data_IF_486015889999
#
_entry.id   IF_486015889999
#
_cell.length_a   1.000
_cell.length_b   1.000
_cell.length_c   1.000
_cell.angle_alpha   90.00
_cell.angle_beta   90.00
_cell.angle_gamma   90.00
#
_symmetry.space_group_name_H-M   'P 1'
#
loop_
_entity.id
_entity.type
_entity.pdbx_description
1 polymer ?
#
# COMPACT_ATOMS: atom_id res chain seq x y z
N UNK A 1 16.54 -27.87 7.17
CA UNK A 1 15.61 -26.84 6.37
C UNK A 1 15.19 -26.04 8.20
N UNK A 2 15.47 -24.47 7.85
CA UNK A 2 15.01 -23.50 8.90
C UNK A 2 13.82 -23.83 9.43
N UNK A 3 13.72 -23.73 10.89
CA UNK A 3 12.48 -23.88 11.21
C UNK A 3 11.31 -22.60 10.94
N UNK A 4 10.28 -22.83 10.46
CA UNK A 4 9.57 -22.12 10.08
C UNK A 4 8.18 -21.84 10.83
N UNK A 5 8.32 -21.95 11.70
CA UNK A 5 7.03 -22.14 12.92
C UNK A 5 6.82 -20.53 13.45
N UNK A 6 5.94 -20.55 13.61
CA UNK A 6 5.60 -18.73 14.04
C UNK A 6 6.44 -18.73 15.71
N UNK A 7 6.59 -19.76 16.54
CA UNK A 7 7.65 -19.66 17.08
C UNK A 7 8.97 -19.13 17.45
N UNK A 8 9.55 -20.19 16.27
CA UNK A 8 10.55 -19.57 15.82
C UNK A 8 11.09 -18.34 15.20
N UNK A 9 10.02 -18.06 14.60
CA UNK A 9 9.90 -16.59 13.94
C UNK A 9 10.13 -15.97 14.66
N UNK A 10 8.84 -15.65 15.33
CA UNK A 10 8.82 -14.82 17.06
C UNK A 10 9.90 -14.19 17.59
N UNK A 11 10.92 -15.06 17.64
CA UNK A 11 12.23 -15.09 18.13
C UNK A 11 13.31 -14.33 17.65
N UNK A 12 13.12 -14.51 16.22
CA UNK A 12 14.41 -13.65 15.34
C UNK A 12 14.18 -12.23 15.93
N UNK A 13 15.25 -11.35 15.82
CA UNK A 13 15.49 -9.92 15.71
C UNK A 13 14.79 -9.53 14.22
N UNK A 14 14.35 -8.34 13.44
CA UNK A 14 14.05 -7.37 12.88
C UNK A 14 15.12 -7.93 11.76
N UNK A 15 16.27 -7.83 11.82
CA UNK A 15 17.15 -8.06 10.88
C UNK A 15 17.62 -10.02 10.28
N UNK A 16 17.01 -10.78 11.22
CA UNK A 16 17.37 -12.22 11.69
C UNK A 16 16.14 -12.33 10.41
N UNK A 17 15.13 -11.56 10.79
CA UNK A 17 13.99 -12.18 9.75
C UNK A 17 14.34 -12.00 8.37
N UNK A 18 14.80 -10.21 8.25
CA UNK A 18 14.99 -10.17 6.94
C UNK A 18 16.30 -11.20 6.37
N UNK A 19 16.77 -11.45 6.94
CA UNK A 19 18.29 -12.74 6.87
C UNK A 19 17.41 -14.16 6.06
N UNK A 20 16.74 -14.23 6.89
CA UNK A 20 15.85 -15.65 6.69
C UNK A 20 15.14 -15.79 5.25
N UNK A 21 13.97 -14.79 5.54
CA UNK A 21 13.38 -14.26 4.44
C UNK A 21 14.23 -14.45 3.10
N UNK A 22 15.44 -13.63 2.79
CA UNK A 22 16.30 -13.74 1.72
C UNK A 22 16.62 -14.59 1.07
N UNK A 23 17.05 -15.74 2.82
CA UNK A 23 17.57 -17.26 2.18
C UNK A 23 16.96 -18.22 1.54
N UNK A 24 15.65 -17.50 1.88
CA UNK A 24 14.35 -18.61 1.79
C UNK A 24 14.27 -19.14 -0.16
N UNK A 25 14.31 -20.21 -0.54
CA UNK A 25 13.76 -20.20 -1.93
C UNK A 25 12.57 -20.62 -2.41
N UNK A 26 11.68 -20.19 -3.09
CA UNK A 26 10.22 -20.08 -3.22
C UNK A 26 9.67 -21.35 -3.08
N UNK A 27 10.39 -22.70 -3.75
CA UNK A 27 10.63 -23.78 -3.72
C UNK A 27 10.45 -24.39 -2.21
N UNK A 28 10.56 -23.71 -1.53
CA UNK A 28 11.40 -24.42 -0.63
C UNK A 28 9.93 -24.87 0.48
N UNK A 29 9.66 -26.61 0.53
CA UNK A 29 8.92 -27.40 1.52
C UNK A 29 8.27 -26.69 2.27
N UNK A 30 6.66 -26.48 2.67
CA UNK A 30 6.45 -25.66 3.84
C UNK A 30 5.78 -24.43 4.02
N UNK A 31 6.74 -24.03 2.62
CA UNK A 31 6.19 -22.40 2.69
C UNK A 31 4.60 -21.64 2.19
N UNK A 32 4.25 -22.95 1.91
CA UNK A 32 2.74 -22.89 1.03
C UNK A 32 1.87 -22.91 2.69
N UNK A 33 2.46 -23.65 3.84
CA UNK A 33 1.52 -23.25 4.80
C UNK A 33 1.44 -22.32 5.98
N UNK A 34 2.66 -21.42 5.54
CA UNK A 34 3.40 -20.88 6.31
C UNK A 34 2.34 -19.64 6.93
N UNK A 35 2.07 -19.18 7.80
CA UNK A 35 1.13 -17.90 7.98
C UNK A 35 2.25 -16.84 8.26
N UNK A 36 2.03 -16.17 6.58
CA UNK A 36 2.77 -14.89 6.19
C UNK A 36 2.03 -13.69 7.30
N UNK A 37 0.53 -14.05 7.43
CA UNK A 37 0.10 -12.79 8.52
C UNK A 37 0.45 -12.51 9.94
N UNK A 38 0.78 -13.95 10.51
CA UNK A 38 1.63 -13.93 11.75
C UNK A 38 2.49 -13.47 11.80
N UNK A 39 3.59 -14.00 10.84
CA UNK A 39 4.90 -13.19 10.36
C UNK A 39 4.77 -12.12 10.57
N UNK A 40 4.33 -11.38 9.84
CA UNK A 40 4.45 -9.69 8.95
C UNK A 40 3.48 -8.80 10.63
N UNK A 41 2.61 -10.25 11.54
CA UNK A 41 2.64 -9.05 12.69
C UNK A 41 3.48 -8.93 13.97
N UNK A 42 4.89 -9.79 13.70
CA UNK A 42 5.80 -9.72 14.15
C UNK A 42 6.97 -8.84 13.72
N UNK A 43 6.63 -7.81 12.63
CA UNK A 43 7.69 -6.92 11.80
C UNK A 43 7.14 -5.61 12.34
N UNK A 44 8.33 -4.87 12.79
CA UNK A 44 7.94 -3.50 13.90
C UNK A 44 9.01 -2.66 12.32
N UNK A 45 8.60 -2.16 11.42
CA UNK A 45 9.38 -1.58 10.04
C UNK A 45 10.22 -0.57 10.90
N UNK A 46 9.83 0.30 11.99
CA UNK A 46 11.11 1.52 12.60
C UNK A 46 12.14 0.66 13.00
N UNK A 47 12.21 -0.78 13.45
CA UNK A 47 13.37 -1.29 13.97
C UNK A 47 14.36 -1.89 12.73
N UNK A 48 14.03 -1.48 11.23
CA UNK A 48 14.62 -1.93 10.21
C UNK A 48 15.17 -0.30 9.69
N UNK A 49 16.38 -1.20 8.69
CA UNK A 49 17.26 0.51 8.01
C UNK A 49 16.31 0.53 6.43
N UNK A 50 16.81 1.36 6.12
CA UNK A 50 15.84 1.84 4.72
C UNK A 50 15.91 0.15 3.66
N UNK A 51 17.69 -0.26 4.07
CA UNK A 51 18.14 -1.51 2.61
C UNK A 51 16.94 -2.70 3.35
N UNK A 52 17.13 -2.90 4.67
CA UNK A 52 16.59 -3.80 5.36
C UNK A 52 14.62 -3.93 4.89
N UNK A 53 14.24 -2.71 4.92
CA UNK A 53 13.14 -2.93 4.64
C UNK A 53 12.74 -3.26 3.03
N UNK A 54 13.84 -2.77 2.07
CA UNK A 54 13.74 -3.08 0.86
C UNK A 54 14.01 -4.63 0.47
N UNK A 55 14.50 -5.02 1.23
CA UNK A 55 14.95 -6.35 1.07
C UNK A 55 13.92 -7.12 1.67
N UNK A 56 13.33 -6.68 3.37
CA UNK A 56 12.08 -7.45 3.34
C UNK A 56 11.02 -7.77 2.68
N UNK A 57 10.51 -6.30 1.83
CA UNK A 57 9.61 -6.51 1.13
C UNK A 57 9.49 -7.62 -0.77
N UNK A 58 11.25 -7.32 -0.92
CA UNK A 58 11.20 -7.38 -2.34
C UNK A 58 11.38 -9.50 -1.99
N UNK A 59 12.20 -9.90 -0.54
CA UNK A 59 12.01 -11.23 -0.28
C UNK A 59 10.39 -11.89 -0.63
N UNK A 60 9.80 -11.03 0.20
CA UNK A 60 8.14 -11.32 0.32
C UNK A 60 7.33 -11.40 -1.40
N UNK A 61 7.99 -10.53 -1.96
CA UNK A 61 7.07 -10.54 -3.35
C UNK A 61 8.16 -11.14 -4.28
N UNK A 62 9.41 -12.09 -3.90
CA UNK A 62 10.20 -13.06 -4.45
C UNK A 62 9.28 -14.60 -3.89
N UNK A 63 8.78 -14.67 -2.84
CA UNK A 63 8.11 -15.54 -1.99
C UNK A 63 6.66 -16.19 -2.68
N UNK A 64 6.38 -14.40 -3.16
CA UNK A 64 4.67 -14.58 -3.51
C UNK A 64 4.47 -14.83 -4.88
N UNK A 65 5.61 -15.01 -5.74
CA UNK A 65 5.00 -15.45 -7.36
C UNK A 65 4.77 -16.98 -7.42
N UNK A 66 5.37 -17.33 -6.69
CA UNK A 66 5.39 -18.99 -6.57
C UNK A 66 4.27 -19.65 -5.39
N UNK A 67 4.30 -18.84 -4.18
CA UNK A 67 3.64 -19.80 -2.94
C UNK A 67 2.72 -19.02 -2.12
N UNK A 68 3.29 -17.58 -1.88
CA UNK A 68 3.29 -16.27 -0.63
C UNK A 68 2.45 -15.80 -1.59
N UNK A 69 0.94 -15.24 -1.58
CA UNK A 69 0.52 -14.37 -2.37
C UNK A 69 -0.06 -12.97 -1.18
N UNK A 70 0.65 -11.98 -1.70
CA UNK A 70 0.77 -10.61 -0.52
C UNK A 70 -0.82 -10.36 -0.51
N UNK A 71 -1.78 -10.71 -1.07
CA UNK A 71 -3.20 -10.60 -1.02
C UNK A 71 -3.81 -11.95 -0.01
N UNK A 72 -2.98 -12.32 0.66
CA UNK A 72 -3.29 -13.72 1.98
C UNK A 72 -2.87 -12.78 3.14
N UNK A 73 -2.17 -11.64 2.63
CA UNK A 73 -1.89 -10.73 4.25
C UNK A 73 -3.05 -9.97 4.43
N UNK A 74 -3.43 -10.21 5.90
CA UNK A 74 -4.95 -9.36 6.33
C UNK A 74 -4.82 -7.86 5.63
N UNK A 75 -5.71 -6.80 5.61
CA UNK A 75 -5.74 -5.59 5.49
C UNK A 75 -4.94 -4.85 6.75
N UNK A 76 -5.14 -5.56 7.86
CA UNK A 76 -4.76 -4.57 8.67
C UNK A 76 -2.91 -5.01 9.02
N UNK A 77 -2.69 -5.86 8.83
CA UNK A 77 -0.84 -6.25 9.03
C UNK A 77 -0.80 -5.94 7.82
N UNK A 78 -0.83 -5.75 6.53
CA UNK A 78 -0.75 -4.71 5.57
C UNK A 78 -0.16 -3.28 5.57
N UNK A 79 -1.60 -2.92 5.98
CA UNK A 79 -1.42 -1.01 6.51
C UNK A 79 -0.55 -1.19 8.10
N UNK A 80 -0.49 -2.16 8.81
CA UNK A 80 0.73 -2.05 9.62
C UNK A 80 2.28 -1.75 9.72
N UNK A 81 2.18 -2.28 8.42
CA UNK A 81 3.78 -2.49 7.89
C UNK A 81 3.85 -1.25 6.91
N UNK A 82 2.85 -0.38 6.56
CA UNK A 82 2.86 0.47 5.80
C UNK A 82 2.96 1.68 6.89
N UNK A 83 2.60 1.66 7.88
CA UNK A 83 2.18 2.96 9.15
C UNK A 83 3.20 2.30 9.55
N UNK A 84 4.18 1.20 10.26
CA UNK A 84 5.41 1.63 10.76
C UNK A 84 6.88 2.26 10.29
N UNK A 85 6.73 2.32 8.66
CA UNK A 85 7.79 2.51 7.85
C UNK A 85 7.69 4.25 8.20
N UNK A 86 9.13 4.59 7.82
CA UNK A 86 9.57 6.02 7.61
C UNK A 86 9.43 6.40 6.20
N UNK A 87 9.33 7.65 6.27
CA UNK A 87 8.94 8.30 4.97
C UNK A 87 10.08 7.61 4.01
N UNK A 88 11.32 7.49 5.00
CA UNK A 88 12.62 7.27 3.62
C UNK A 88 12.60 5.98 3.61
N UNK A 89 12.08 5.17 4.26
CA UNK A 89 11.87 3.38 4.19
C UNK A 89 10.90 3.77 2.99
N UNK A 90 9.57 4.59 3.01
CA UNK A 90 8.86 4.20 1.84
C UNK A 90 9.19 5.06 0.45
N UNK A 91 10.09 6.07 0.18
CA UNK A 91 10.75 6.10 -0.41
C UNK A 91 11.88 5.60 -1.23
N UNK A 92 12.42 5.02 -0.29
CA UNK A 92 13.56 3.55 -1.01
C UNK A 92 12.88 2.41 -1.62
N UNK A 93 11.42 1.91 -1.09
CA UNK A 93 10.82 1.02 -1.22
C UNK A 93 10.16 1.23 -2.91
N UNK A 94 9.64 2.22 -2.97
CA UNK A 94 9.14 2.49 -3.91
C UNK A 94 9.46 3.32 -5.22
N UNK A 95 11.03 3.42 -5.05
CA UNK A 95 11.97 3.67 -6.21
C UNK A 95 11.93 2.45 -6.85
N UNK A 96 11.58 1.16 -6.02
CA UNK A 96 12.08 -0.05 -6.89
C UNK A 96 10.57 -0.67 -7.78
N UNK A 97 10.43 0.11 -9.09
CA UNK A 97 9.19 -0.24 -10.23
C UNK A 97 8.41 -1.54 -9.77
N UNK A 98 8.78 -2.87 -9.12
CA UNK A 98 7.79 -3.66 -9.54
C UNK A 98 7.33 -3.83 -7.85
N UNK A 99 8.24 -3.46 -6.83
CA UNK A 99 7.08 -3.02 -5.78
C UNK A 99 6.63 -1.42 -5.36
N UNK A 100 7.14 -0.81 -5.94
CA UNK A 100 5.77 0.21 -6.41
C UNK A 100 4.94 -0.07 -6.84
N UNK A 101 4.24 -1.00 -7.92
CA UNK A 101 3.22 -1.65 -8.54
C UNK A 101 2.56 -2.41 -8.23
N UNK A 102 3.46 -3.15 -6.95
CA UNK A 102 2.54 -4.02 -6.01
C UNK A 102 2.32 -3.45 -5.05
N UNK A 103 3.01 -2.57 -4.55
CA UNK A 103 1.83 -2.19 -3.32
C UNK A 103 1.32 -1.00 -3.88
N UNK A 104 1.08 -0.27 -5.04
CA UNK A 104 -0.05 0.64 -5.25
C UNK A 104 -1.34 -0.04 -5.69
N UNK A 105 -0.91 -1.43 -6.04
CA UNK A 105 -2.16 -2.30 -7.02
C UNK A 105 -2.74 -2.37 -5.55
N UNK A 106 -2.07 -3.06 -4.85
CA UNK A 106 -2.87 -3.97 -3.42
C UNK A 106 -3.61 -2.88 -2.71
N UNK A 107 -2.74 -1.42 -2.63
CA UNK A 107 -3.85 -0.45 -2.19
C UNK A 107 -4.79 -0.26 -2.57
N UNK A 108 -5.17 0.10 -3.97
CA UNK A 108 -6.22 0.30 -5.03
C UNK A 108 -7.76 -0.85 -4.84
N UNK A 109 -6.63 -2.09 -4.92
CA UNK A 109 -7.74 -3.83 -5.11
C UNK A 109 -8.34 -3.26 -3.33
N UNK A 110 -7.70 -3.53 -2.18
CA UNK A 110 -8.73 -2.96 -0.82
C UNK A 110 -9.34 -1.78 -0.96
N UNK A 111 -8.97 -0.94 -1.35
CA UNK A 111 -9.67 0.55 -1.35
C UNK A 111 -11.09 0.33 -1.51
N UNK A 112 -11.73 -1.09 -2.76
CA UNK A 112 -13.19 -1.29 -2.88
C UNK A 112 -13.45 -2.01 -1.57
N UNK A 113 -12.85 -2.85 -0.65
CA UNK A 113 -13.36 -3.19 0.59
C UNK A 113 -13.40 -2.20 1.61
N UNK A 114 -13.11 -1.55 1.84
CA UNK A 114 -12.71 -0.10 2.77
C UNK A 114 -13.58 0.65 2.23
N UNK A 115 -14.37 1.13 1.38
CA UNK A 115 -15.56 1.99 1.05
C UNK A 115 -16.59 1.91 2.43
N UNK A 116 -16.71 2.82 2.92
CA UNK A 116 -18.10 3.11 4.04
C UNK A 116 -19.18 3.07 3.18
N UNK A 117 -19.66 2.43 2.25
CA UNK A 117 -21.44 2.11 1.69
C UNK A 117 -22.23 3.67 2.34
N UNK A 118 -22.27 3.39 3.50
CA UNK A 118 -23.43 4.70 4.15
C UNK A 118 -22.87 5.84 4.00
N UNK A 119 -21.83 6.10 3.69
CA UNK A 119 -21.13 7.30 2.97
C UNK A 119 -21.27 7.86 1.55
N UNK A 120 -20.75 6.50 0.47
CA UNK A 120 -20.80 6.28 -0.45
C UNK A 120 -22.00 6.35 -1.20
N UNK A 121 -23.24 6.04 -0.76
CA UNK A 121 -24.64 5.66 -1.35
C UNK A 121 -24.96 6.53 -2.51
N UNK A 122 -24.79 7.66 -2.05
CA UNK A 122 -25.45 9.32 -3.03
C UNK A 122 -24.03 9.89 -3.68
N UNK A 123 -23.26 9.14 -3.54
CA UNK A 123 -21.79 9.65 -4.21
C UNK A 123 -21.97 9.25 -5.99
N UNK A 124 -21.59 10.00 -6.68
CA UNK A 124 -21.56 9.23 -8.42
C UNK A 124 -20.20 9.90 -8.88
N UNK A 125 -19.11 9.75 -8.43
CA UNK A 125 -18.04 10.46 -8.89
C UNK A 125 -17.04 9.79 -9.34
N UNK A 126 -16.07 10.19 -10.40
CA UNK A 126 -15.06 9.32 -11.33
C UNK A 126 -13.58 10.63 -10.34
N UNK A 127 -12.55 9.67 -9.62
CA UNK A 127 -11.69 10.51 -9.06
C UNK A 127 -10.55 9.91 -9.82
N UNK A 128 -9.80 10.48 -10.41
CA UNK A 128 -8.28 10.27 -11.13
C UNK A 128 -7.42 10.56 -10.08
N UNK A 129 -5.82 9.45 -10.31
CA UNK A 129 -5.04 9.47 -9.25
C UNK A 129 -3.79 9.50 -9.89
N UNK A 130 -3.03 10.51 -9.60
CA UNK A 130 -1.63 10.36 -10.26
C UNK A 130 -0.12 10.72 -9.47
N UNK A 131 0.36 9.83 -9.62
CA UNK A 131 1.50 9.39 -8.67
C UNK A 131 3.13 9.89 -9.37
N UNK A 132 3.56 11.19 -8.59
CA UNK A 132 5.04 11.26 -9.20
C UNK A 132 6.09 10.04 -9.39
N UNK A 133 6.83 10.47 -10.66
CA UNK A 133 8.01 9.39 -10.87
C UNK A 133 7.44 7.60 -11.29
N UNK A 134 6.13 7.98 -12.35
CA UNK A 134 5.74 6.54 -12.13
C UNK A 134 5.76 6.50 -13.59
N UNK A 135 5.82 5.06 -14.51
CA UNK A 135 6.19 4.52 -15.81
C UNK A 135 5.40 4.77 -16.85
N UNK A 136 3.76 5.69 -16.74
CA UNK A 136 3.62 6.54 -18.02
C UNK A 136 4.12 7.80 -18.82
N UNK A 137 4.11 7.65 -19.54
CA UNK A 137 4.62 8.94 -20.56
C UNK A 137 4.89 10.08 -19.77
N UNK A 138 4.24 10.66 -19.00
CA UNK A 138 4.08 11.71 -18.47
C UNK A 138 4.78 11.90 -16.86
N UNK A 139 5.12 10.61 -16.50
CA UNK A 139 5.73 10.29 -15.99
C UNK A 139 5.14 10.06 -14.15
N UNK A 140 3.53 9.76 -14.45
CA UNK A 140 2.88 8.90 -13.48
C UNK A 140 2.45 7.77 -13.72
N UNK A 141 1.96 7.49 -12.49
CA UNK A 141 1.20 6.34 -12.24
C UNK A 141 -0.36 6.76 -11.97
N UNK A 142 -1.06 6.02 -12.91
CA UNK A 142 -2.54 6.78 -12.81
C UNK A 142 -3.30 5.18 -12.81
N UNK A 143 -4.21 5.58 -11.50
CA UNK A 143 -5.61 4.88 -11.35
C UNK A 143 -6.80 5.77 -11.40
N UNK A 144 -8.01 5.13 -11.58
CA UNK A 144 -9.34 5.62 -11.43
C UNK A 144 -10.16 5.20 -10.54
N UNK A 145 -11.31 5.61 -9.82
CA UNK A 145 -11.75 5.20 -8.85
C UNK A 145 -13.24 5.74 -9.05
N UNK A 146 -14.37 5.14 -9.56
CA UNK A 146 -15.43 5.21 -10.36
C UNK A 146 -16.40 4.86 -8.73
N UNK A 147 -16.91 5.83 -8.06
CA UNK A 147 -18.07 5.81 -6.77
C UNK A 147 -19.06 5.86 -7.55
N UNK A 148 -20.01 4.98 -7.13
CA UNK A 148 -21.44 4.69 -7.84
C UNK A 148 -22.49 4.17 -6.94
N UNK A 149 -23.10 4.25 -6.77
CA UNK A 149 -24.18 3.64 -5.66
C UNK A 149 -23.64 3.01 -4.57
N UNK A 150 -22.60 3.60 -3.45
CA UNK A 150 -22.32 2.91 -2.25
C UNK A 150 -20.88 1.90 -2.90
N UNK A 151 -20.63 2.09 -4.07
CA UNK A 151 -19.96 1.00 -4.37
C UNK A 151 -18.65 1.86 -5.10
N UNK A 152 -17.41 1.23 -5.48
CA UNK A 152 -16.35 1.67 -6.28
C UNK A 152 -15.56 0.35 -6.90
N UNK A 153 -15.15 1.02 -7.98
CA UNK A 153 -14.89 -0.20 -9.44
C UNK A 153 -12.96 0.67 -9.22
N UNK A 154 -11.70 -0.16 -9.28
CA UNK A 154 -10.46 0.54 -10.20
C UNK A 154 -10.04 0.26 -11.00
N UNK A 155 -10.08 1.32 -11.98
CA UNK A 155 -9.34 1.08 -13.45
C UNK A 155 -7.85 2.06 -13.36
N UNK A 156 -7.01 1.48 -14.24
CA UNK A 156 -5.36 1.59 -14.47
C UNK A 156 -5.59 2.61 -15.45
N UNK A 157 -6.38 2.53 -16.41
CA UNK A 157 -6.63 3.61 -17.17
C UNK A 157 -7.94 4.46 -16.89
N UNK A 158 -7.64 6.55 -16.92
CA UNK A 158 -8.25 6.76 -16.79
C UNK A 158 -9.34 7.29 -17.78
N UNK A 159 -10.13 6.41 -18.29
CA UNK A 159 -11.49 5.82 -19.14
C UNK A 159 -12.36 7.18 -18.88
N UNK A 160 -12.93 7.68 -17.87
CA UNK A 160 -14.00 8.40 -17.80
C UNK A 160 -13.88 9.87 -17.58
N UNK A 161 -14.75 10.70 -17.62
CA UNK A 161 -14.44 12.40 -16.96
C UNK A 161 -14.35 12.39 -15.65
N UNK A 162 -13.23 12.97 -14.96
CA UNK A 162 -13.09 12.62 -13.57
C UNK A 162 -13.84 14.05 -12.97
N UNK A 163 -14.84 14.13 -12.05
CA UNK A 163 -14.63 14.95 -10.84
C UNK A 163 -13.79 15.88 -9.97
N UNK A 164 -12.48 15.21 -9.34
CA UNK A 164 -11.51 15.63 -9.64
C UNK A 164 -10.53 14.79 -9.64
N UNK A 165 -9.26 15.22 -9.65
CA UNK A 165 -7.95 14.80 -10.21
C UNK A 165 -7.00 14.87 -9.03
N UNK A 166 -6.46 14.27 -8.43
CA UNK A 166 -5.46 14.02 -7.30
C UNK A 166 -4.17 13.74 -7.45
N UNK A 167 -3.34 14.67 -7.65
CA UNK A 167 -1.96 14.32 -7.43
C UNK A 167 -0.79 14.56 -6.83
N UNK A 168 0.20 13.39 -6.38
CA UNK A 168 0.76 13.58 -5.07
C UNK A 168 2.41 12.56 -5.30
N UNK A 169 3.39 12.65 -4.41
CA UNK A 169 4.24 11.87 -4.50
C UNK A 169 3.47 10.68 -3.77
N UNK A 170 3.76 9.10 -4.35
CA UNK A 170 3.29 7.92 -3.38
C UNK A 170 3.45 8.20 -2.19
N UNK A 171 4.27 7.81 -1.41
CA UNK A 171 5.02 7.90 -0.21
C UNK A 171 4.47 9.05 0.58
N UNK A 172 3.71 9.78 0.07
CA UNK A 172 2.79 11.17 0.95
C UNK A 172 1.52 10.22 0.83
N UNK A 173 0.98 9.80 -0.21
CA UNK A 173 -0.33 9.02 -0.21
C UNK A 173 -0.18 7.74 0.49
N UNK A 174 0.98 7.10 0.34
CA UNK A 174 0.72 5.84 1.42
C UNK A 174 1.05 6.32 3.17
N UNK A 175 1.21 7.62 3.18
CA UNK A 175 1.31 8.25 4.62
C UNK A 175 -0.15 8.84 5.17
N UNK A 176 -0.26 9.54 4.05
CA UNK A 176 -2.16 9.94 3.99
C UNK A 176 -2.99 8.62 4.26
N UNK A 177 -2.71 7.48 3.75
CA UNK A 177 -3.92 6.72 4.05
C UNK A 177 -3.72 5.90 5.02
N UNK A 178 -2.73 5.93 5.81
CA UNK A 178 -1.79 5.65 7.13
C UNK A 178 -2.32 6.38 8.13
N UNK A 179 -2.78 7.72 7.84
CA UNK A 179 -2.83 8.34 8.90
C UNK A 179 -1.65 9.34 9.70
N UNK A 180 -0.41 9.16 8.96
CA UNK A 180 0.97 9.41 9.26
C UNK A 180 0.95 10.47 8.36
N UNK A 181 0.01 11.43 7.93
CA UNK A 181 0.39 12.45 7.42
C UNK A 181 -1.10 13.28 7.03
N UNK A 182 -0.85 14.38 6.99
CA UNK A 182 -2.05 15.18 7.03
C UNK A 182 -2.18 16.05 5.58
N UNK A 183 -3.54 16.11 4.90
CA UNK A 183 -4.07 16.22 3.60
C UNK A 183 -3.59 18.12 3.20
N UNK A 184 -4.48 18.50 4.13
CA UNK A 184 -4.17 19.94 4.26
C UNK A 184 -2.49 20.25 4.33
N UNK A 185 -2.04 19.84 5.33
CA UNK A 185 -0.44 20.41 5.36
C UNK A 185 0.33 19.99 3.81
N UNK A 186 -0.21 18.21 3.43
CA UNK A 186 0.49 18.15 1.98
C UNK A 186 0.14 19.47 0.82
N UNK A 187 -1.36 19.46 0.93
CA UNK A 187 -1.49 20.43 0.04
C UNK A 187 -1.16 22.08 0.32
N UNK A 188 -0.81 22.42 1.96
CA UNK A 188 -0.25 23.81 1.57
C UNK A 188 1.18 23.43 1.25
N UNK A 189 1.55 22.38 1.32
CA UNK A 189 3.50 22.07 1.08
C UNK A 189 2.93 22.29 -0.81
N UNK A 190 2.50 22.16 -1.52
CA UNK A 190 2.25 21.90 -2.77
C UNK A 190 2.26 20.52 -3.14
N UNK A 191 2.88 19.28 -2.14
CA UNK A 191 3.08 17.97 -2.72
C UNK A 191 1.84 17.33 -3.06
N UNK A 192 0.53 17.66 -2.73
CA UNK A 192 -0.57 17.33 -2.84
C UNK A 192 -1.34 18.57 -3.80
N UNK A 193 -1.66 17.67 -4.95
CA UNK A 193 -2.56 19.00 -6.01
C UNK A 193 -3.56 18.67 -6.27
N UNK A 194 -4.67 19.09 -6.40
CA UNK A 194 -6.41 18.96 -6.73
C UNK A 194 -6.66 19.89 -7.71
N UNK A 195 -7.01 19.31 -8.86
CA UNK A 195 -7.83 19.56 -9.52
C UNK A 195 -9.30 19.51 -10.01
N UNK A 196 -10.23 20.10 -10.12
CA UNK A 196 -11.59 19.93 -10.18
C UNK A 196 -12.57 20.07 -8.94
N UNK A 197 -13.47 19.47 -8.32
CA UNK A 197 -14.38 19.68 -7.57
C UNK A 197 -13.26 19.49 -6.03
N UNK A 198 -13.22 20.65 -5.83
CA UNK A 198 -12.23 20.35 -4.23
C UNK A 198 -13.08 20.40 -2.73
N UNK A 199 -14.28 21.12 -3.01
CA UNK A 199 -15.29 20.78 -1.59
C UNK A 199 -15.63 19.29 -1.75
N UNK A 200 -15.34 18.30 -2.72
CA UNK A 200 -15.86 16.84 -2.73
C UNK A 200 -14.42 16.00 -2.26
N UNK A 201 -13.41 16.67 -2.98
CA UNK A 201 -12.13 15.80 -2.60
C UNK A 201 -11.58 16.35 -0.75
N UNK A 202 -12.03 17.32 -0.09
CA UNK A 202 -12.01 17.58 1.20
C UNK A 202 -12.92 16.52 2.18
N UNK A 203 -13.89 16.03 1.41
CA UNK A 203 -14.76 15.05 1.90
C UNK A 203 -14.37 13.42 1.84
N UNK A 204 -13.57 13.26 0.53
CA UNK A 204 -13.35 11.80 0.10
C UNK A 204 -12.52 10.72 1.59
N UNK A 205 -11.87 11.76 2.55
CA UNK A 205 -11.31 10.59 3.07
C UNK A 205 -11.86 9.84 3.79
N UNK A 206 -13.34 10.48 4.24
CA UNK A 206 -14.54 10.07 5.02
C UNK A 206 -15.25 8.78 4.97
N UNK A 207 -15.02 8.79 3.23
CA UNK A 207 -16.05 7.31 2.96
C UNK A 207 -15.08 6.18 2.91
N UNK A 208 -13.29 6.23 3.55
CA UNK A 208 -13.11 4.89 3.54
C UNK A 208 -12.70 5.04 5.28
N UNK A 209 -12.95 3.23 5.46
CA UNK A 209 -12.25 3.09 6.58
C UNK A 209 -10.97 2.90 6.72
N UNK A 210 -9.95 4.15 6.92
CA UNK A 210 -8.95 3.70 7.10
C UNK A 210 -8.18 3.08 8.14
N UNK A 211 -7.22 2.32 8.19
CA UNK A 211 -6.12 2.10 8.78
C UNK A 211 -5.97 2.49 10.33
N UNK A 212 -6.57 2.67 11.44
CA UNK A 212 -5.81 2.89 12.36
C UNK A 212 -4.88 2.75 12.81
N UNK A 213 -4.10 3.59 13.22
CA UNK A 213 -2.56 3.22 14.35
C UNK A 213 -2.63 2.37 15.30
#
# INVERSE_FOLDING_TARGET
>A
MPDLSVEAISRLSPSELVTLIDSLDPTTEGLADVDIDAIARNIDPARLTGDEFVRLISGLQRLSSVSIDLAKMGPRTFAKLIAGASKEQLEEVLARPELRKLILGEIFRRMTTHLKQDKAKDVEAVVHWRFDGGTGEDGYDRYETVISNGTCTINREMTKESRVTITMPPQDFLRLITSNASAPVLFMMGKLKLRGDLPFAAGMLHMFDLPKP
#
